data_IF_326886985903
#
_entry.id   IF_326886985903
#
_cell.length_a   1.000
_cell.length_b   1.000
_cell.length_c   1.000
_cell.angle_alpha   90.00
_cell.angle_beta   90.00
_cell.angle_gamma   90.00
#
_symmetry.space_group_name_H-M   'P 1'
#
loop_
_entity.id
_entity.type
_entity.pdbx_description
1 polymer ?
#
# COMPACT_ATOMS: atom_id res chain seq x y z
N UNK A 1 -43.34 82.88 -35.97
CA UNK A 1 -42.85 81.54 -37.21
C UNK A 1 -42.18 80.50 -36.03
N UNK A 2 -42.76 79.73 -35.66
CA UNK A 2 -42.38 78.86 -34.92
C UNK A 2 -41.99 77.38 -35.75
N UNK A 3 -40.73 77.33 -35.77
CA UNK A 3 -40.49 75.26 -36.07
C UNK A 3 -39.95 74.56 -35.37
N UNK A 4 -40.87 73.65 -34.71
CA UNK A 4 -40.51 72.55 -33.89
C UNK A 4 -39.61 71.23 -34.88
N UNK A 5 -38.17 71.15 -34.33
CA UNK A 5 -38.03 69.82 -34.30
C UNK A 5 -38.10 68.36 -33.69
N UNK A 6 -38.30 68.16 -33.77
CA UNK A 6 -38.72 66.74 -32.98
C UNK A 6 -37.09 65.91 -32.56
N UNK A 7 -36.52 65.37 -31.89
CA UNK A 7 -35.47 64.73 -31.27
C UNK A 7 -36.52 62.92 -31.02
N UNK A 8 -36.32 62.24 -31.97
CA UNK A 8 -35.93 60.58 -31.81
C UNK A 8 -35.48 59.97 -30.73
N UNK A 9 -35.83 59.52 -29.79
CA UNK A 9 -35.11 58.30 -28.72
C UNK A 9 -34.90 57.39 -29.26
N UNK A 10 -33.82 56.68 -29.48
CA UNK A 10 -33.30 55.60 -30.01
C UNK A 10 -33.15 54.95 -28.78
N UNK A 11 -34.38 53.73 -28.31
CA UNK A 11 -33.74 52.64 -27.36
C UNK A 11 -33.22 51.70 -27.79
N UNK A 12 -31.62 51.60 -27.35
CA UNK A 12 -30.99 50.44 -27.64
C UNK A 12 -31.59 49.18 -26.35
N UNK A 13 -32.45 48.52 -26.88
CA UNK A 13 -32.63 47.03 -25.74
C UNK A 13 -30.97 46.27 -26.01
N UNK A 14 -30.58 46.34 -24.98
CA UNK A 14 -29.54 45.71 -24.67
C UNK A 14 -29.65 44.20 -24.35
N UNK A 15 -30.05 43.08 -25.28
CA UNK A 15 -30.32 41.81 -24.75
C UNK A 15 -28.80 40.64 -24.03
N UNK A 16 -28.91 40.99 -22.58
CA UNK A 16 -28.23 40.25 -22.00
C UNK A 16 -28.24 38.43 -22.49
N UNK A 17 -27.53 37.82 -22.76
CA UNK A 17 -27.68 36.72 -23.25
C UNK A 17 -27.15 36.30 -21.85
N UNK A 18 -27.67 35.87 -20.92
CA UNK A 18 -26.97 35.14 -19.73
C UNK A 18 -26.19 33.34 -20.08
N UNK A 19 -25.58 33.60 -20.51
CA UNK A 19 -24.63 32.20 -20.40
C UNK A 19 -24.86 31.58 -19.11
N UNK A 20 -26.24 30.96 -18.97
CA UNK A 20 -26.17 29.76 -18.08
C UNK A 20 -24.90 28.63 -18.05
N UNK A 21 -24.10 28.43 -17.36
CA UNK A 21 -23.35 27.71 -17.36
C UNK A 21 -23.88 26.41 -16.51
N UNK A 22 -24.13 25.88 -16.88
CA UNK A 22 -24.57 24.00 -16.65
C UNK A 22 -23.39 23.95 -16.27
N UNK A 23 -23.53 23.37 -14.69
CA UNK A 23 -22.69 22.43 -14.01
C UNK A 23 -22.05 21.34 -14.95
N UNK A 24 -20.92 21.11 -15.29
CA UNK A 24 -20.12 20.21 -15.47
C UNK A 24 -20.67 18.70 -15.07
N UNK A 25 -21.49 18.20 -15.60
CA UNK A 25 -21.86 16.57 -14.78
C UNK A 25 -20.71 15.96 -14.78
N UNK A 26 -20.61 15.72 -13.44
CA UNK A 26 -19.21 14.73 -13.44
C UNK A 26 -20.09 13.26 -14.43
N UNK A 27 -18.68 13.22 -15.22
CA UNK A 27 -19.13 12.10 -15.90
C UNK A 27 -18.01 11.11 -16.11
N UNK A 28 -18.16 9.44 -16.47
CA UNK A 28 -17.27 8.15 -16.44
C UNK A 28 -16.78 9.02 -18.04
N UNK A 29 -15.48 9.12 -18.00
CA UNK A 29 -14.71 9.53 -19.33
C UNK A 29 -14.69 8.11 -20.02
N UNK A 30 -14.96 8.58 -21.58
CA UNK A 30 -15.00 7.88 -22.47
C UNK A 30 -15.89 6.30 -22.59
N UNK A 31 -17.07 6.60 -21.01
CA UNK A 31 -17.81 5.43 -21.05
C UNK A 31 -17.31 4.66 -20.43
N UNK A 32 -16.04 3.93 -19.66
CA UNK A 32 -15.23 3.15 -19.22
C UNK A 32 -14.25 3.39 -18.63
N UNK A 33 -14.25 2.72 -17.25
CA UNK A 33 -13.13 3.17 -16.19
C UNK A 33 -12.33 1.86 -16.08
N UNK A 34 -11.04 2.84 -16.68
CA UNK A 34 -9.59 2.12 -16.63
C UNK A 34 -8.88 2.06 -15.32
N UNK A 35 -8.25 0.73 -15.07
CA UNK A 35 -8.08 0.58 -13.78
C UNK A 35 -6.29 0.30 -14.09
N UNK A 36 -5.20 1.10 -13.90
CA UNK A 36 -3.35 0.35 -14.34
C UNK A 36 -3.02 -0.45 -13.33
N UNK A 37 -2.82 -1.29 -13.14
CA UNK A 37 -1.93 -2.27 -12.25
C UNK A 37 -0.52 -2.28 -12.36
N UNK A 38 0.29 -0.99 -11.65
CA UNK A 38 1.36 -0.99 -12.01
C UNK A 38 2.66 -1.59 -11.01
N UNK A 39 3.29 -2.69 -11.31
CA UNK A 39 3.69 -3.65 -10.21
C UNK A 39 4.98 -3.69 -10.95
N UNK A 40 5.81 -5.00 -10.03
CA UNK A 40 6.98 -5.15 -10.64
C UNK A 40 6.98 -6.60 -10.87
N UNK A 41 6.50 -7.13 -12.17
CA UNK A 41 6.49 -8.11 -12.88
C UNK A 41 7.39 -9.88 -13.06
N UNK A 42 8.28 -8.95 -12.78
CA UNK A 42 9.55 -9.79 -13.25
C UNK A 42 10.77 -9.72 -12.63
N UNK A 43 10.78 -8.73 -11.04
CA UNK A 43 11.77 -8.65 -10.39
C UNK A 43 11.70 -8.96 -9.01
N UNK A 44 12.14 -8.77 -7.64
CA UNK A 44 12.23 -9.16 -6.44
C UNK A 44 10.71 -9.30 -5.66
N UNK A 45 9.50 -8.24 -6.16
CA UNK A 45 8.51 -8.03 -5.59
C UNK A 45 7.30 -8.63 -6.50
N UNK A 46 7.49 -9.59 -7.23
CA UNK A 46 7.12 -10.43 -8.52
C UNK A 46 5.60 -11.24 -7.89
N UNK A 47 6.17 -12.40 -6.52
CA UNK A 47 5.51 -13.18 -5.67
C UNK A 47 4.38 -12.55 -4.82
N UNK A 48 4.82 -11.57 -4.25
CA UNK A 48 4.33 -10.54 -3.19
C UNK A 48 2.77 -9.21 -3.81
N UNK A 49 3.32 -8.94 -5.32
CA UNK A 49 2.59 -8.41 -6.26
C UNK A 49 2.23 -9.06 -7.28
N UNK A 50 2.55 -8.81 -8.43
CA UNK A 50 2.86 -9.55 -9.83
C UNK A 50 1.56 -9.81 -10.47
N UNK A 51 1.41 -10.75 -11.00
CA UNK A 51 0.24 -11.48 -12.02
C UNK A 51 -0.94 -11.53 -10.75
N UNK A 52 -0.82 -12.01 -9.59
CA UNK A 52 -1.84 -11.92 -8.22
C UNK A 52 -2.25 -10.44 -8.13
N UNK A 53 -1.92 -9.65 -8.32
CA UNK A 53 -2.24 -8.13 -8.21
C UNK A 53 -3.20 -7.99 -9.67
N UNK A 54 -2.51 -8.33 -10.42
CA UNK A 54 -3.83 -8.04 -11.65
C UNK A 54 -5.19 -8.77 -11.65
N UNK A 55 -4.88 -10.25 -11.07
CA UNK A 55 -6.33 -11.01 -10.37
C UNK A 55 -6.95 -10.46 -9.68
N UNK A 56 -6.50 -10.17 -8.59
CA UNK A 56 -6.65 -9.18 -7.47
C UNK A 56 -7.93 -7.93 -8.05
N UNK A 57 -7.37 -7.48 -8.77
CA UNK A 57 -7.70 -6.09 -9.51
C UNK A 57 -9.25 -6.59 -10.51
N UNK A 58 -8.70 -7.83 -11.39
CA UNK A 58 -9.99 -7.97 -11.90
C UNK A 58 -11.15 -8.80 -11.19
N UNK A 59 -10.50 -9.62 -9.73
CA UNK A 59 -12.04 -10.10 -9.45
C UNK A 59 -12.83 -8.86 -8.88
N UNK A 60 -11.90 -8.05 -8.17
CA UNK A 60 -12.64 -6.62 -7.63
C UNK A 60 -13.59 -6.33 -8.51
N UNK A 61 -13.12 -5.99 -10.09
CA UNK A 61 -14.00 -5.61 -11.02
C UNK A 61 -15.33 -6.26 -11.15
N UNK A 62 -15.03 -7.53 -10.94
CA UNK A 62 -16.28 -8.95 -11.24
C UNK A 62 -17.27 -8.71 -10.32
N UNK A 63 -16.69 -8.43 -9.02
CA UNK A 63 -17.78 -8.73 -7.89
C UNK A 63 -18.35 -7.04 -7.85
N UNK A 64 -17.63 -5.67 -8.46
CA UNK A 64 -18.02 -5.14 -8.73
C UNK A 64 -19.49 -4.93 -9.47
N UNK A 65 -19.14 -5.36 -10.82
CA UNK A 65 -20.18 -5.81 -12.00
C UNK A 65 -21.50 -6.51 -11.87
N UNK A 66 -21.12 -7.60 -10.73
CA UNK A 66 -21.83 -8.03 -10.20
C UNK A 66 -23.54 -7.13 -9.71
N UNK A 67 -23.07 -6.01 -8.96
CA UNK A 67 -23.76 -5.11 -8.35
C UNK A 67 -24.42 -4.22 -8.74
N UNK A 68 -24.29 -4.46 -10.32
CA UNK A 68 -25.51 -3.54 -11.00
C UNK A 68 -25.40 -2.23 -11.29
N UNK A 69 -24.27 -1.67 -11.51
CA UNK A 69 -24.57 -0.21 -12.14
C UNK A 69 -24.10 -0.18 -13.47
N UNK A 70 -24.08 -1.05 -14.56
CA UNK A 70 -23.61 -0.77 -16.00
C UNK A 70 -22.37 0.04 -16.24
N UNK A 71 -21.47 0.04 -15.10
CA UNK A 71 -19.84 0.72 -15.20
C UNK A 71 -19.36 -0.26 -15.94
N UNK A 72 -18.90 -0.07 -17.21
CA UNK A 72 -17.70 -0.78 -17.64
C UNK A 72 -16.22 -1.16 -17.35
N UNK A 73 -15.59 -1.94 -17.07
CA UNK A 73 -14.48 -1.53 -16.67
C UNK A 73 -13.19 -2.28 -17.09
N UNK A 74 -11.93 -1.81 -17.09
CA UNK A 74 -11.18 -2.43 -17.77
C UNK A 74 -10.05 -2.44 -16.85
N UNK A 75 -9.07 -3.53 -16.80
CA UNK A 75 -7.97 -3.55 -16.22
C UNK A 75 -7.19 -3.63 -16.81
N UNK A 76 -5.93 -2.50 -16.82
CA UNK A 76 -4.77 -2.77 -17.37
C UNK A 76 -3.49 -2.78 -17.05
N UNK A 77 -2.54 -3.46 -16.98
CA UNK A 77 -0.94 -3.50 -16.37
C UNK A 77 0.20 -3.52 -16.92
N UNK A 78 0.95 -3.05 -16.47
CA UNK A 78 2.55 -2.67 -16.71
C UNK A 78 3.48 -3.22 -15.49
N UNK A 79 4.90 -3.63 -16.36
CA UNK A 79 5.79 -3.86 -15.31
C UNK A 79 6.78 -2.57 -14.65
N UNK A 80 6.67 -1.94 -14.03
CA UNK A 80 7.63 -0.78 -13.58
C UNK A 80 9.55 -1.08 -13.24
N UNK A 81 9.43 -2.40 -13.42
CA UNK A 81 10.87 -3.83 -13.10
C UNK A 81 11.73 -2.36 -12.27
N UNK A 82 11.12 -2.23 -11.17
CA UNK A 82 11.66 -1.57 -9.82
C UNK A 82 12.40 0.06 -9.97
N UNK A 83 12.22 0.34 -11.37
CA UNK A 83 13.01 2.06 -12.12
C UNK A 83 11.79 2.79 -11.78
N UNK A 84 11.99 4.10 -11.15
CA UNK A 84 11.31 5.21 -11.26
C UNK A 84 11.24 5.87 -12.02
N UNK A 85 12.37 5.84 -13.43
CA UNK A 85 11.77 6.20 -14.47
C UNK A 85 11.06 5.62 -15.74
N UNK A 86 10.87 4.10 -15.98
CA UNK A 86 10.20 3.20 -16.41
C UNK A 86 8.58 3.65 -15.70
N UNK A 87 8.22 3.37 -14.41
CA UNK A 87 7.27 3.55 -13.94
C UNK A 87 6.45 5.36 -14.09
N UNK A 88 7.58 6.13 -14.62
CA UNK A 88 7.10 7.23 -14.02
C UNK A 88 6.71 7.72 -16.05
N UNK A 89 7.04 6.90 -17.13
CA UNK A 89 7.50 6.62 -18.19
C UNK A 89 5.75 5.89 -18.60
N UNK A 90 5.68 4.94 -17.95
CA UNK A 90 4.47 4.56 -18.30
C UNK A 90 3.10 4.73 -17.73
N UNK A 91 3.25 5.48 -16.52
CA UNK A 91 1.82 6.65 -15.96
C UNK A 91 1.86 7.48 -16.94
N UNK A 92 2.59 8.62 -17.34
CA UNK A 92 2.50 9.53 -18.40
C UNK A 92 1.79 8.98 -19.47
N UNK A 93 2.24 7.68 -20.53
CA UNK A 93 1.68 7.17 -21.24
C UNK A 93 -0.12 6.94 -20.78
N UNK A 94 0.02 6.38 -20.32
CA UNK A 94 -1.28 5.89 -19.55
C UNK A 94 -2.23 7.19 -19.38
N UNK A 95 -1.89 8.12 -18.86
CA UNK A 95 -2.67 9.61 -18.64
C UNK A 95 -2.81 9.96 -20.55
N UNK A 96 -1.83 10.20 -20.69
CA UNK A 96 -1.93 10.67 -22.42
C UNK A 96 -2.65 10.26 -23.33
N UNK A 97 -2.57 9.01 -23.34
CA UNK A 97 -3.11 7.97 -24.44
C UNK A 97 -3.94 6.94 -24.17
N UNK A 98 -3.41 6.37 -23.28
CA UNK A 98 -3.91 4.92 -23.14
C UNK A 98 -5.44 5.30 -22.03
N UNK A 99 -5.81 6.27 -21.44
CA UNK A 99 -6.68 7.10 -21.11
C UNK A 99 -7.29 6.08 -19.53
N UNK A 100 -6.17 6.22 -18.54
CA UNK A 100 -6.53 5.14 -17.37
C UNK A 100 -6.75 6.47 -16.08
N UNK A 101 -7.68 5.59 -15.47
CA UNK A 101 -8.19 6.73 -14.57
C UNK A 101 -7.89 6.59 -12.86
N UNK A 102 -7.51 5.44 -13.06
CA UNK A 102 -7.01 5.16 -11.66
C UNK A 102 -5.48 4.29 -11.64
N UNK A 103 -4.49 4.27 -10.92
CA UNK A 103 -3.48 3.31 -11.16
C UNK A 103 -3.25 3.17 -9.69
N UNK A 104 -3.31 1.28 -9.60
CA UNK A 104 -3.47 0.68 -8.37
C UNK A 104 -1.77 -0.45 -8.31
N UNK A 105 -1.16 -1.11 -7.09
CA UNK A 105 -0.22 -1.43 -6.76
C UNK A 105 0.89 -0.37 -6.16
N UNK A 106 1.65 -1.04 -7.00
CA UNK A 106 3.26 -0.20 -7.00
C UNK A 106 4.10 -0.36 -5.66
N UNK A 107 4.94 -1.39 -5.70
CA UNK A 107 5.46 -1.98 -4.67
C UNK A 107 6.50 -1.12 -4.32
N UNK A 108 7.53 -0.47 -5.17
CA UNK A 108 8.26 -0.01 -4.98
C UNK A 108 8.06 1.43 -4.18
N UNK A 109 8.93 1.84 -3.32
CA UNK A 109 8.52 2.99 -2.59
C UNK A 109 9.25 4.28 -3.35
N UNK A 110 10.41 4.10 -4.43
CA UNK A 110 10.89 5.17 -4.81
C UNK A 110 9.85 5.30 -6.32
N UNK A 111 9.32 4.53 -6.75
CA UNK A 111 8.24 4.77 -8.02
C UNK A 111 7.49 5.09 -7.02
N UNK A 112 6.41 4.72 -6.72
CA UNK A 112 5.19 5.15 -5.91
C UNK A 112 5.40 6.68 -5.46
N UNK A 113 6.17 7.30 -5.10
CA UNK A 113 6.82 8.45 -4.74
C UNK A 113 6.71 9.20 -6.25
N UNK A 114 7.50 8.60 -7.50
CA UNK A 114 7.41 9.61 -8.45
C UNK A 114 6.00 9.26 -9.30
N UNK A 115 5.51 8.50 -9.22
CA UNK A 115 3.61 8.03 -9.78
C UNK A 115 2.83 9.09 -8.56
N UNK A 116 3.17 9.61 -6.96
CA UNK A 116 2.31 10.06 -6.99
C UNK A 116 2.71 11.73 -7.02
N UNK A 117 4.08 12.25 -7.46
CA UNK A 117 4.56 13.55 -7.68
C UNK A 117 3.80 13.72 -9.51
N UNK A 118 3.46 12.59 -10.28
CA UNK A 118 2.66 12.83 -11.53
C UNK A 118 1.44 12.67 -10.99
N UNK A 119 0.87 12.31 -10.50
CA UNK A 119 -0.55 12.11 -10.26
C UNK A 119 -1.29 13.65 -9.86
N UNK A 120 0.13 14.21 -9.22
CA UNK A 120 -0.49 15.50 -8.31
C UNK A 120 -0.55 16.54 -9.64
N UNK A 121 -2.61 17.13 -9.76
CA UNK A 121 -2.90 18.10 -10.63
C UNK A 121 -3.34 17.65 -11.67
N UNK A 122 -3.15 16.70 -11.96
CA UNK A 122 -3.69 15.14 -12.99
C UNK A 122 -5.49 15.12 -12.54
N UNK A 123 -5.88 14.19 -13.66
CA UNK A 123 -7.24 13.67 -13.28
C UNK A 123 -6.70 11.78 -12.40
N UNK A 124 -5.89 11.32 -11.99
CA UNK A 124 -5.34 10.05 -12.36
C UNK A 124 -5.69 10.25 -10.62
N UNK A 125 -6.40 9.05 -10.44
CA UNK A 125 -6.39 8.52 -9.18
C UNK A 125 -5.23 7.57 -8.64
N UNK A 126 -4.18 7.87 -7.49
CA UNK A 126 -3.13 7.01 -7.17
C UNK A 126 -3.69 6.08 -5.93
N UNK A 127 -3.64 5.06 -6.23
CA UNK A 127 -4.09 3.72 -4.78
C UNK A 127 -3.18 3.17 -4.87
N UNK A 128 -2.57 3.62 -4.20
CA UNK A 128 -1.14 2.80 -3.33
C UNK A 128 -0.87 1.91 -2.57
N UNK A 129 -1.40 0.24 -2.50
CA UNK A 129 -2.05 -0.36 -2.28
C UNK A 129 -0.51 -1.31 -2.05
N UNK A 130 0.29 -0.86 -2.46
CA UNK A 130 1.85 -1.63 -2.04
C UNK A 130 2.95 -0.69 -1.64
N UNK A 131 2.44 0.48 -2.24
CA UNK A 131 3.94 1.39 -1.65
C UNK A 131 4.02 1.71 -0.29
N UNK A 132 4.80 1.14 0.26
CA UNK A 132 5.27 1.30 1.93
C UNK A 132 5.95 2.46 2.29
N UNK A 133 6.12 3.61 1.66
CA UNK A 133 6.87 4.49 1.90
C UNK A 133 6.20 5.57 3.06
N UNK A 134 5.99 5.68 4.42
CA UNK A 134 5.13 6.89 4.97
C UNK A 134 5.27 8.24 5.16
N UNK A 135 5.62 9.06 4.02
CA UNK A 135 6.25 9.90 3.24
C UNK A 135 4.88 10.48 2.41
N UNK A 136 4.58 9.59 1.60
CA UNK A 136 2.96 9.18 1.00
C UNK A 136 2.05 10.18 1.71
N UNK A 137 1.88 9.43 2.83
CA UNK A 137 1.22 10.53 3.85
C UNK A 137 1.46 11.14 5.05
N UNK A 138 2.62 11.43 4.19
CA UNK A 138 3.21 12.86 5.02
C UNK A 138 3.59 14.24 4.02
N UNK A 139 4.86 14.48 3.90
CA UNK A 139 5.29 15.62 3.78
C UNK A 139 4.79 15.31 2.10
N UNK A 140 4.73 14.45 1.66
CA UNK A 140 4.37 14.45 -0.18
C UNK A 140 3.06 13.59 -0.22
N UNK A 141 2.23 14.07 0.69
CA UNK A 141 0.39 13.81 1.02
C UNK A 141 -0.01 14.65 -0.86
N UNK A 142 -0.65 13.83 -1.44
CA UNK A 142 -1.21 14.50 -2.98
C UNK A 142 -2.67 14.31 -2.18
N UNK A 143 -3.87 15.30 -3.16
CA UNK A 143 -5.12 14.89 -3.28
C UNK A 143 -6.07 13.95 -4.00
N UNK A 144 -4.44 13.35 -4.59
CA UNK A 144 -4.90 12.34 -5.90
C UNK A 144 -4.89 11.20 -5.41
N UNK A 145 -4.29 10.98 -4.12
CA UNK A 145 -3.02 9.63 -3.59
C UNK A 145 -3.98 9.32 -2.36
N UNK A 146 -4.13 7.99 -2.30
CA UNK A 146 -4.26 7.10 -0.99
C UNK A 146 -3.47 5.72 -0.49
N UNK A 147 -2.85 6.06 0.21
CA UNK A 147 -2.17 4.60 0.52
C UNK A 147 -3.07 3.88 1.39
N UNK A 148 -2.85 2.81 0.99
CA UNK A 148 -3.71 1.59 1.21
C UNK A 148 -3.47 0.47 2.03
N UNK A 149 -2.21 0.00 2.30
CA UNK A 149 -2.15 -0.98 2.87
C UNK A 149 -0.91 -0.16 3.76
N UNK A 150 -0.40 -0.88 5.07
CA UNK A 150 0.16 -0.68 6.41
C UNK A 150 1.62 0.48 4.77
N UNK A 151 2.57 1.17 6.29
CA UNK A 151 3.79 1.72 6.10
C UNK A 151 4.89 1.51 6.79
N UNK A 152 5.79 2.29 6.25
CA UNK A 152 7.06 1.56 7.21
C UNK A 152 6.81 2.34 8.56
N UNK A 153 6.14 3.80 8.85
CA UNK A 153 6.00 4.12 10.59
C UNK A 153 4.75 2.62 11.13
N UNK A 154 3.43 2.59 10.62
CA UNK A 154 2.57 1.81 11.10
C UNK A 154 3.84 0.27 11.45
N UNK A 155 4.48 -0.61 9.96
CA UNK A 155 5.06 -1.69 10.79
C UNK A 155 6.05 -1.39 11.39
N UNK A 156 7.03 -0.28 11.51
CA UNK A 156 7.76 -0.14 12.99
C UNK A 156 7.30 0.07 13.79
N UNK A 157 6.37 0.52 14.09
CA UNK A 157 5.24 1.24 15.43
C UNK A 157 5.15 -0.38 15.87
N UNK A 158 4.65 -0.74 14.65
CA UNK A 158 3.46 -2.33 15.67
C UNK A 158 4.91 -3.57 15.95
N UNK A 159 5.57 -3.84 15.25
CA UNK A 159 6.94 -4.54 15.99
C UNK A 159 7.64 -3.90 16.86
N UNK A 160 8.06 -2.76 16.54
CA UNK A 160 9.36 -2.43 17.71
C UNK A 160 8.39 -2.24 19.79
N UNK A 161 6.76 -1.58 19.54
CA UNK A 161 6.01 -2.03 20.37
C UNK A 161 5.93 -2.86 21.19
N UNK A 162 5.61 -3.97 20.57
CA UNK A 162 5.62 -5.26 20.72
C UNK A 162 6.44 -5.85 21.40
N UNK A 163 8.10 -6.22 20.56
CA UNK A 163 8.95 -6.67 20.53
C UNK A 163 9.76 -5.96 22.38
N UNK A 164 9.30 -4.46 22.64
CA UNK A 164 9.99 -3.82 23.71
C UNK A 164 9.02 -4.34 24.58
N UNK A 165 7.99 -4.80 24.57
CA UNK A 165 6.71 -5.24 25.78
C UNK A 165 7.27 -6.73 26.37
N UNK A 166 7.93 -7.33 25.18
CA UNK A 166 8.54 -8.46 25.51
C UNK A 166 10.08 -8.34 25.47
N UNK A 167 10.34 -7.22 26.35
CA UNK A 167 12.15 -7.31 27.13
C UNK A 167 13.27 -7.00 25.73
N UNK A 168 12.98 -6.98 24.67
CA UNK A 168 13.67 -6.66 23.38
C UNK A 168 14.15 -5.43 23.71
N UNK A 169 15.41 -5.35 24.37
CA UNK A 169 15.75 -3.54 24.93
C UNK A 169 16.81 -3.35 24.06
N UNK A 170 17.52 -4.01 23.05
CA UNK A 170 18.91 -4.16 22.28
C UNK A 170 18.52 -4.97 20.60
N UNK A 171 18.83 -3.67 19.47
CA UNK A 171 18.50 -4.05 18.41
C UNK A 171 19.82 -4.04 17.02
N UNK A 172 19.85 -5.24 16.51
CA UNK A 172 20.72 -4.81 15.50
C UNK A 172 20.15 -4.88 13.78
N UNK A 173 20.38 -3.80 13.08
CA UNK A 173 19.34 -3.41 11.52
C UNK A 173 20.34 -4.40 10.36
N UNK A 174 19.74 -4.81 9.81
CA UNK A 174 20.22 -5.21 8.28
C UNK A 174 19.20 -4.40 7.16
N UNK A 175 19.49 -3.65 6.87
CA UNK A 175 18.98 -2.45 5.64
C UNK A 175 19.20 -2.56 4.35
N UNK A 176 18.18 -2.57 3.50
CA UNK A 176 18.58 -2.78 2.55
C UNK A 176 18.68 -1.02 2.07
N UNK A 177 19.57 -1.29 1.11
CA UNK A 177 20.28 0.44 1.01
C UNK A 177 19.26 1.20 0.02
N UNK A 178 17.95 1.11 -0.57
CA UNK A 178 17.29 2.31 -0.94
C UNK A 178 16.03 2.82 0.10
N UNK A 179 15.33 3.63 -1.14
CA UNK A 179 14.34 4.75 0.46
C UNK A 179 13.35 3.99 1.51
N UNK A 180 13.33 2.84 1.20
CA UNK A 180 12.54 1.83 1.74
C UNK A 180 13.26 1.23 3.31
N UNK A 181 14.01 0.58 3.32
CA UNK A 181 14.91 0.29 4.37
C UNK A 181 15.44 1.68 5.09
N UNK A 182 15.83 2.57 4.53
CA UNK A 182 16.07 3.72 5.35
C UNK A 182 14.97 4.21 6.16
N UNK A 183 13.74 4.12 5.32
CA UNK A 183 12.69 4.39 6.39
C UNK A 183 12.17 3.88 7.68
N UNK A 184 12.09 2.38 6.81
CA UNK A 184 12.02 1.52 8.17
C UNK A 184 12.85 1.42 9.60
N UNK A 185 14.44 1.76 9.12
CA UNK A 185 15.26 1.49 9.95
C UNK A 185 14.95 2.69 11.02
N UNK A 186 15.40 4.20 10.22
CA UNK A 186 14.69 5.49 10.99
C UNK A 186 13.46 5.75 11.63
N UNK A 187 12.15 5.11 11.43
CA UNK A 187 11.17 5.24 11.85
C UNK A 187 11.16 3.97 13.32
N UNK A 188 11.79 3.04 13.04
CA UNK A 188 11.94 1.80 14.41
C UNK A 188 12.61 2.54 15.41
N UNK A 189 14.31 2.64 14.68
CA UNK A 189 15.56 3.60 16.03
C UNK A 189 14.58 4.44 16.31
N UNK A 190 13.52 5.63 16.07
CA UNK A 190 12.72 6.33 16.48
C UNK A 190 11.89 5.84 17.59
N UNK A 191 11.35 4.66 17.44
CA UNK A 191 10.55 4.25 18.70
C UNK A 191 11.27 3.73 19.48
N UNK A 192 12.59 2.86 19.32
CA UNK A 192 13.58 2.00 19.94
C UNK A 192 14.12 3.75 20.86
N UNK A 193 14.57 4.25 20.26
CA UNK A 193 15.26 5.24 21.20
C UNK A 193 14.27 5.95 22.40
N UNK A 194 12.74 6.79 21.89
CA UNK A 194 11.55 7.35 22.49
C UNK A 194 11.62 5.72 24.44
N UNK A 195 11.77 4.94 23.57
CA UNK A 195 11.75 3.81 24.56
C UNK A 195 12.79 3.44 25.50
N UNK A 196 13.71 4.55 25.17
CA UNK A 196 15.06 3.62 26.08
C UNK A 196 16.18 2.40 25.52
N UNK A 197 15.44 2.19 24.68
CA UNK A 197 15.93 0.61 24.24
C UNK A 197 17.05 1.37 22.92
N UNK A 198 18.30 0.01 22.47
CA UNK A 198 19.74 0.94 22.63
C UNK A 198 19.72 -0.04 21.17
N UNK A 199 19.97 0.72 19.87
CA UNK A 199 20.27 0.63 18.68
C UNK A 199 21.78 0.11 18.80
N UNK A 200 22.69 -1.11 18.75
CA UNK A 200 23.49 -1.70 18.92
C UNK A 200 24.83 -1.06 17.17
N UNK A 201 24.10 -1.46 16.07
CA UNK A 201 24.18 -1.03 15.01
C UNK A 201 23.58 -1.40 13.65
N UNK A 202 23.93 -1.08 12.70
CA UNK A 202 23.06 -1.18 11.68
C UNK A 202 24.62 -1.74 10.67
N UNK A 203 23.72 -2.76 9.49
CA UNK A 203 24.70 -3.30 8.33
C UNK A 203 23.73 -2.61 7.35
N UNK A 204 24.27 -2.28 6.34
CA UNK A 204 23.62 -1.88 4.96
C UNK A 204 23.34 -2.63 3.65
N UNK A 205 22.97 -2.88 2.99
CA UNK A 205 23.07 -3.92 1.43
C UNK A 205 22.49 -3.76 0.07
N UNK A 206 22.86 -3.77 -0.84
CA UNK A 206 22.46 -3.25 -1.95
C UNK A 206 21.19 -4.42 -2.29
N UNK A 207 20.21 -3.68 -3.17
CA UNK A 207 19.43 -4.73 -3.58
C UNK A 207 19.52 -6.49 -4.13
N UNK A 208 18.79 -7.11 -3.89
CA UNK A 208 19.03 -8.30 -4.74
C UNK A 208 20.43 -9.42 -4.22
N UNK A 209 21.07 -8.81 -3.03
CA UNK A 209 22.24 -9.17 -1.85
C UNK A 209 21.82 -10.68 -2.09
N UNK A 210 22.77 -11.52 -2.91
CA UNK A 210 23.12 -12.67 -2.90
C UNK A 210 23.49 -13.65 -1.54
N UNK A 211 24.48 -12.60 -0.69
CA UNK A 211 25.46 -13.35 0.54
C UNK A 211 25.10 -12.05 1.56
N UNK A 212 24.51 -12.66 2.39
CA UNK A 212 24.23 -12.18 3.94
C UNK A 212 24.93 -12.56 4.87
N UNK A 213 26.09 -13.32 4.63
CA UNK A 213 27.00 -14.32 5.92
C UNK A 213 27.94 -12.80 6.45
N UNK A 214 28.35 -12.05 5.72
CA UNK A 214 29.22 -11.20 6.89
C UNK A 214 28.39 -10.20 7.58
N UNK A 215 27.37 -9.60 7.11
CA UNK A 215 26.53 -8.62 7.72
C UNK A 215 25.78 -9.30 9.04
N UNK A 216 25.34 -11.04 8.58
CA UNK A 216 24.82 -12.24 9.94
C UNK A 216 25.66 -11.87 10.87
N UNK A 217 27.04 -12.68 10.20
CA UNK A 217 28.47 -12.23 11.42
C UNK A 217 28.35 -11.43 12.48
N UNK A 218 28.35 -9.95 11.52
CA UNK A 218 28.22 -8.38 12.60
C UNK A 218 26.63 -8.85 13.25
N UNK A 219 25.92 -8.76 12.82
CA UNK A 219 24.85 -9.10 13.52
C UNK A 219 24.73 -10.06 14.70
N UNK A 220 25.01 -11.21 14.64
CA UNK A 220 25.32 -12.24 15.64
C UNK A 220 26.74 -11.71 16.88
N UNK A 221 27.24 -10.81 15.75
CA UNK A 221 28.54 -10.65 17.01
C UNK A 221 27.89 -9.46 18.09
N UNK A 222 27.02 -8.39 17.54
CA UNK A 222 26.79 -7.39 18.23
C UNK A 222 26.46 -7.67 19.20
N UNK A 223 26.09 -8.98 19.76
CA UNK A 223 25.51 -9.67 21.19
C UNK A 223 23.65 -8.50 21.10
N UNK A 224 23.11 -8.16 20.38
CA UNK A 224 21.91 -7.96 20.23
C UNK A 224 20.77 -8.62 20.20
N UNK A 225 19.72 -8.13 21.38
CA UNK A 225 18.75 -9.09 21.11
C UNK A 225 17.59 -9.33 20.22
N UNK A 226 18.18 -8.14 19.41
CA UNK A 226 17.15 -8.84 18.39
C UNK A 226 18.00 -8.54 17.32
N UNK A 227 17.92 -9.29 16.34
CA UNK A 227 18.43 -8.68 14.29
C UNK A 227 17.07 -8.41 13.68
N UNK A 228 17.19 -7.54 13.15
CA UNK A 228 15.59 -6.57 12.26
C UNK A 228 16.07 -6.59 10.66
N UNK A 229 15.50 -7.58 9.99
CA UNK A 229 15.73 -7.24 8.86
C UNK A 229 14.33 -5.92 8.25
N UNK A 230 15.37 -4.94 7.88
CA UNK A 230 14.47 -3.68 7.15
C UNK A 230 14.80 -3.43 5.88
N UNK A 231 14.29 -4.83 5.00
CA UNK A 231 14.72 -5.45 3.36
C UNK A 231 13.02 -5.70 3.00
N UNK A 232 12.84 -6.48 2.07
CA UNK A 232 11.56 -7.03 1.63
C UNK A 232 12.08 -7.96 0.69
N UNK A 233 10.90 -8.91 0.64
CA UNK A 233 10.96 -9.70 -1.15
C UNK A 233 12.20 -10.75 -1.07
N UNK A 234 12.52 -10.94 -2.08
CA UNK A 234 13.86 -11.70 -1.89
C UNK A 234 14.90 -11.79 -0.84
N UNK A 235 15.31 -10.33 -0.61
CA UNK A 235 16.37 -10.11 0.18
C UNK A 235 15.97 -10.49 1.74
N UNK A 236 14.55 -10.58 2.14
CA UNK A 236 13.97 -11.23 3.01
C UNK A 236 14.67 -12.64 2.96
N UNK A 237 13.85 -13.18 2.08
CA UNK A 237 13.85 -14.87 1.58
C UNK A 237 15.34 -15.16 2.36
N UNK A 238 16.37 -14.39 1.14
CA UNK A 238 17.61 -15.00 1.48
C UNK A 238 18.26 -14.57 2.84
N UNK A 239 18.25 -13.60 3.16
CA UNK A 239 18.02 -13.08 4.79
C UNK A 239 18.11 -14.54 5.75
N UNK A 240 16.70 -14.67 5.83
CA UNK A 240 16.06 -15.57 6.93
C UNK A 240 17.07 -16.90 6.22
N UNK A 241 16.44 -17.37 5.41
CA UNK A 241 17.46 -18.72 5.20
C UNK A 241 19.33 -18.68 5.67
N UNK A 242 19.37 -17.70 5.24
CA UNK A 242 21.12 -17.60 5.90
C UNK A 242 20.88 -17.35 7.28
N UNK A 243 20.36 -16.84 8.38
CA UNK A 243 20.18 -16.56 9.16
C UNK A 243 20.16 -18.11 10.19
N UNK A 244 19.02 -18.84 9.34
CA UNK A 244 19.26 -19.85 9.70
C UNK A 244 20.26 -20.64 9.79
N UNK A 245 21.35 -20.88 8.94
CA UNK A 245 22.04 -21.84 8.08
C UNK A 245 23.26 -21.25 9.40
N UNK A 246 23.25 -19.75 10.33
CA UNK A 246 24.22 -19.32 11.05
C UNK A 246 23.86 -19.43 12.71
N UNK A 247 22.44 -20.24 12.81
CA UNK A 247 21.67 -20.29 14.03
C UNK A 247 21.56 -19.07 14.74
N UNK A 248 21.70 -18.01 14.69
CA UNK A 248 20.80 -16.27 14.82
C UNK A 248 19.78 -16.66 15.63
N UNK A 249 18.80 -17.48 15.08
CA UNK A 249 17.83 -17.62 16.02
C UNK A 249 17.91 -18.26 17.59
N UNK A 250 18.86 -18.95 17.38
CA UNK A 250 18.82 -19.49 18.52
C UNK A 250 19.29 -18.93 19.76
N UNK A 251 20.39 -17.66 19.44
CA UNK A 251 19.98 -16.81 20.58
C UNK A 251 19.68 -15.01 20.70
N UNK A 252 19.45 -14.73 19.52
CA UNK A 252 19.19 -13.62 19.22
C UNK A 252 17.51 -13.67 18.29
N UNK A 253 16.47 -12.74 18.54
CA UNK A 253 15.11 -12.71 18.10
C UNK A 253 15.04 -12.25 16.34
N UNK A 254 14.86 -13.24 15.77
CA UNK A 254 14.77 -12.44 14.61
C UNK A 254 13.31 -11.72 13.99
N UNK A 255 13.88 -10.53 13.47
CA UNK A 255 12.37 -9.88 13.22
C UNK A 255 12.59 -9.76 11.89
N UNK A 256 10.96 -9.59 10.78
CA UNK A 256 10.75 -8.86 9.64
C UNK A 256 9.92 -7.70 9.30
N UNK A 257 10.31 -6.55 9.09
CA UNK A 257 9.36 -5.25 8.61
C UNK A 257 8.80 -5.74 7.84
N UNK A 258 8.58 -6.26 6.89
CA UNK A 258 8.00 -6.40 5.85
C UNK A 258 8.39 -7.57 5.21
N UNK A 259 7.46 -8.79 5.62
CA UNK A 259 7.77 -10.31 4.87
C UNK A 259 6.50 -10.29 4.92
N UNK A 260 6.29 -11.46 3.97
CA UNK A 260 4.51 -11.98 3.27
C UNK A 260 4.50 -13.55 3.06
N UNK A 261 3.14 -13.57 3.24
CA UNK A 261 3.32 -15.13 3.68
C UNK A 261 3.86 -16.13 2.22
N UNK A 262 3.85 -15.09 1.15
CA UNK A 262 4.35 -15.91 -0.04
C UNK A 262 6.09 -15.95 0.21
N UNK A 263 6.74 -14.89 0.87
CA UNK A 263 7.92 -15.17 1.38
C UNK A 263 8.41 -16.04 2.44
N UNK A 264 7.17 -16.64 3.11
CA UNK A 264 7.08 -17.65 3.89
C UNK A 264 7.12 -18.78 4.11
N UNK A 265 6.23 -19.16 2.43
CA UNK A 265 6.36 -20.15 1.88
C UNK A 265 7.31 -20.47 1.39
N UNK A 266 8.00 -20.00 0.47
CA UNK A 266 9.70 -19.59 -0.77
C UNK A 266 10.89 -19.94 0.36
N UNK A 267 10.91 -19.57 2.16
CA UNK A 267 11.87 -19.58 2.75
C UNK A 267 11.60 -21.11 2.85
N UNK A 268 9.98 -21.79 3.58
CA UNK A 268 9.61 -22.80 4.28
C UNK A 268 9.62 -22.66 5.54
N UNK A 269 8.67 -23.37 5.96
CA UNK A 269 8.19 -23.48 7.49
C UNK A 269 9.43 -23.87 8.69
N UNK A 270 10.12 -24.49 8.13
CA UNK A 270 11.12 -24.97 9.14
C UNK A 270 12.01 -24.31 9.48
N UNK A 271 12.41 -23.68 8.06
CA UNK A 271 13.43 -22.24 8.37
C UNK A 271 12.65 -20.33 9.04
N UNK A 272 11.65 -20.61 8.36
CA UNK A 272 11.12 -19.07 8.33
C UNK A 272 10.50 -19.59 9.93
N UNK A 273 10.18 -20.81 10.77
CA UNK A 273 9.96 -20.84 12.27
C UNK A 273 10.01 -19.97 13.45
N UNK A 274 8.98 -19.32 13.64
CA UNK A 274 9.58 -18.58 15.37
C UNK A 274 9.71 -16.73 14.44
N UNK A 275 9.56 -16.44 13.40
CA UNK A 275 10.03 -15.42 12.97
C UNK A 275 8.80 -14.58 13.26
N UNK A 276 9.39 -13.11 13.54
CA UNK A 276 7.82 -12.00 13.80
C UNK A 276 7.28 -11.35 13.10
N UNK A 277 6.65 -10.73 12.43
CA UNK A 277 6.35 -9.82 11.42
C UNK A 277 4.59 -8.87 11.71
N UNK A 278 4.29 -8.39 11.16
CA UNK A 278 3.01 -7.74 10.92
C UNK A 278 2.66 -7.36 9.97
N UNK A 279 1.46 -7.85 9.19
CA UNK A 279 0.52 -7.79 8.35
C UNK A 279 -0.83 -7.42 8.41
N UNK A 280 -1.80 -6.49 7.79
CA UNK A 280 -3.18 -6.05 7.95
C UNK A 280 -4.09 -6.66 7.09
N UNK A 281 -3.34 -8.07 6.58
CA UNK A 281 -4.58 -9.18 5.68
C UNK A 281 -3.63 -10.70 6.74
N UNK A 282 -4.48 -11.39 6.69
CA UNK A 282 -4.35 -12.91 6.35
C UNK A 282 -5.32 -13.84 5.93
N UNK A 283 -5.20 -14.72 5.25
CA UNK A 283 -5.99 -15.54 4.53
C UNK A 283 -7.32 -16.14 5.71
N UNK A 284 -6.47 -16.72 6.54
CA UNK A 284 -7.51 -17.41 7.53
C UNK A 284 -8.01 -16.50 8.61
N UNK A 285 -8.51 -14.77 8.88
CA UNK A 285 -8.86 -14.11 9.79
C UNK A 285 -10.23 -14.29 9.86
N UNK A 286 -10.66 -14.65 8.96
CA UNK A 286 -12.31 -14.35 9.22
C UNK A 286 -12.66 -15.61 7.69
N UNK A 287 -14.42 -15.49 7.65
CA UNK A 287 -15.43 -16.06 6.77
C UNK A 287 -14.86 -15.35 5.62
N UNK A 288 -14.90 -14.59 5.37
CA UNK A 288 -14.80 -13.42 4.06
C UNK A 288 -13.48 -13.68 3.54
N UNK A 289 -12.18 -13.31 4.30
CA UNK A 289 -10.75 -13.77 3.91
C UNK A 289 -10.52 -15.14 3.45
N UNK A 290 -11.19 -16.16 3.94
CA UNK A 290 -10.81 -17.57 3.63
C UNK A 290 -11.82 -17.49 2.63
N UNK A 291 -12.88 -17.10 2.17
CA UNK A 291 -14.01 -16.83 0.78
C UNK A 291 -13.37 -16.50 -0.52
N UNK A 292 -12.28 -15.48 -0.03
CA UNK A 292 -11.54 -14.42 -0.98
C UNK A 292 -10.01 -15.39 -1.46
N UNK A 293 -9.50 -15.84 -0.41
CA UNK A 293 -8.34 -16.20 -0.75
C UNK A 293 -8.41 -17.21 -1.26
N UNK A 294 -9.45 -18.25 -1.14
CA UNK A 294 -9.77 -19.45 -1.92
C UNK A 294 -10.30 -18.77 -3.59
N UNK A 295 -10.71 -18.37 -3.90
CA UNK A 295 -11.09 -17.59 -5.09
C UNK A 295 -10.19 -17.11 -6.01
N UNK A 296 -9.16 -16.54 -5.39
CA UNK A 296 -7.88 -16.77 -5.63
C UNK A 296 -7.11 -17.38 -5.90
N UNK A 297 -7.08 -18.31 -5.05
CA UNK A 297 -6.18 -19.66 -5.11
C UNK A 297 -6.90 -20.05 -6.25
N UNK A 298 -8.06 -20.25 -6.94
CA UNK A 298 -8.74 -21.29 -7.97
C UNK A 298 -7.76 -20.63 -9.07
N UNK A 299 -7.37 -19.15 -9.30
CA UNK A 299 -6.94 -18.45 -10.28
C UNK A 299 -5.42 -18.53 -10.48
N UNK A 300 -5.28 -18.59 -9.07
CA UNK A 300 -3.69 -18.74 -8.98
C UNK A 300 -2.98 -19.95 -8.91
N UNK A 301 -3.15 -20.89 -8.98
CA UNK A 301 -2.68 -22.89 -9.32
C UNK A 301 -2.51 -22.87 -7.95
N UNK A 302 -2.92 -22.40 -7.44
CA UNK A 302 -3.28 -23.05 -5.54
C UNK A 302 -2.57 -22.05 -4.81
N UNK A 303 -1.90 -21.04 -5.33
CA UNK A 303 -1.09 -20.11 -4.76
C UNK A 303 -1.73 -19.13 -3.73
N UNK A 304 -2.16 -18.25 -2.68
CA UNK A 304 -2.48 -17.50 -1.77
C UNK A 304 -2.28 -15.86 -1.75
N UNK A 305 -3.25 -15.42 -1.28
CA UNK A 305 -2.97 -13.59 -1.48
C UNK A 305 -2.18 -13.32 -0.63
N UNK A 306 -1.07 -12.29 -0.75
CA UNK A 306 0.00 -11.67 0.21
C UNK A 306 -1.24 -10.12 0.40
N UNK A 307 -0.95 -9.83 0.97
CA UNK A 307 -1.56 -8.48 2.04
C UNK A 307 -1.50 -7.28 0.78
N UNK A 308 -0.95 -7.60 0.26
CA UNK A 308 -0.54 -6.35 -0.90
C UNK A 308 -1.92 -6.49 -2.17
N UNK A 309 -1.94 -8.04 -2.47
CA UNK A 309 -3.20 -8.59 -3.52
C UNK A 309 -4.32 -7.95 -2.80
N UNK A 310 -4.57 -8.70 -1.14
CA UNK A 310 -5.57 -8.05 -0.92
C UNK A 310 -5.70 -6.39 -1.09
N UNK A 311 -4.74 -5.62 -0.61
CA UNK A 311 -5.32 -4.90 -0.56
C UNK A 311 -5.26 -3.98 -2.10
N UNK A 312 -4.72 -4.44 -3.37
CA UNK A 312 -5.06 -4.27 -4.41
C UNK A 312 -6.64 -4.56 -5.04
N UNK A 313 -7.48 -5.33 -4.39
CA UNK A 313 -8.84 -6.17 -4.15
C UNK A 313 -9.53 -4.23 -4.20
N UNK A 314 -9.09 -4.64 -2.54
CA UNK A 314 -9.99 -4.04 -1.85
C UNK A 314 -10.03 -2.53 -2.13
N UNK A 315 -8.66 -1.75 -2.43
CA UNK A 315 -8.75 -0.14 -2.82
C UNK A 315 -9.34 -0.65 -4.18
N UNK A 316 -9.22 -1.35 -5.14
CA UNK A 316 -9.77 -1.01 -6.73
C UNK A 316 -11.22 -1.16 -6.28
N UNK A 317 -12.03 -1.86 -5.16
CA UNK A 317 -13.41 -1.89 -4.91
C UNK A 317 -14.04 -0.86 -4.35
N UNK A 318 -13.00 0.01 -3.41
CA UNK A 318 -13.79 1.10 -2.86
C UNK A 318 -13.82 2.44 -3.85
N UNK A 319 -12.50 2.45 -4.76
CA UNK A 319 -12.75 3.12 -5.94
C UNK A 319 -14.36 2.80 -6.94
N UNK A 320 -14.13 1.69 -7.16
CA UNK A 320 -15.18 1.90 -8.33
C UNK A 320 -16.81 2.09 -7.30
N UNK A 321 -16.72 1.83 -6.68
CA UNK A 321 -17.74 2.32 -5.28
C UNK A 321 -17.91 3.03 -5.74
N UNK A 322 -16.92 4.40 -5.37
CA UNK A 322 -16.52 5.72 -5.40
C UNK A 322 -17.20 6.41 -6.27
N UNK A 323 -17.15 5.73 -7.58
CA UNK A 323 -16.85 6.15 -8.80
C UNK A 323 -18.51 5.80 -9.43
N UNK A 324 -19.08 4.94 -8.37
CA UNK A 324 -20.76 4.51 -9.04
C UNK A 324 -21.39 5.48 -7.80
N UNK A 325 -21.08 6.02 -6.84
CA UNK A 325 -21.81 6.92 -6.26
C UNK A 325 -21.75 8.10 -6.92
N UNK A 326 -20.70 8.72 -6.75
CA UNK A 326 -20.40 10.16 -7.71
C UNK A 326 -20.76 10.65 -9.25
N UNK A 327 -20.42 9.19 -9.84
CA UNK A 327 -20.77 9.24 -11.50
C UNK A 327 -19.44 9.82 -12.37
N UNK A 328 -18.70 10.09 -11.27
CA UNK A 328 -17.40 10.49 -11.94
C UNK A 328 -16.14 9.45 -11.58
N UNK A 329 -15.14 9.49 -12.30
CA UNK A 329 -13.92 8.47 -12.41
C UNK A 329 -12.65 9.46 -11.54
N UNK A 330 -12.55 10.88 -12.06
CA UNK A 330 -11.55 11.40 -11.58
C UNK A 330 -11.21 11.32 -10.61
N UNK A 331 -9.98 11.79 -10.15
CA UNK A 331 -9.47 12.18 -8.44
C UNK A 331 -10.07 13.01 -7.97
N UNK A 332 -10.03 14.18 -8.02
CA UNK A 332 -11.10 15.37 -7.93
C UNK A 332 -11.90 15.46 -7.44
N UNK A 333 -12.57 14.22 -8.16
CA UNK A 333 -14.83 13.81 -7.34
C UNK A 333 -14.42 12.93 -6.52
N UNK A 334 -13.52 11.78 -6.52
CA UNK A 334 -13.91 10.63 -6.56
C UNK A 334 -12.99 10.63 -5.03
N UNK A 335 -11.76 11.36 -4.93
CA UNK A 335 -10.99 10.79 -3.35
C UNK A 335 -11.58 12.06 -2.42
N UNK A 336 -12.11 12.90 -2.39
CA UNK A 336 -12.67 13.44 -1.71
C UNK A 336 -14.49 12.66 -1.32
N UNK A 337 -14.94 12.38 -2.18
CA UNK A 337 -16.06 11.19 -1.84
C UNK A 337 -15.47 9.57 -0.94
N UNK A 338 -14.21 9.07 -1.52
CA UNK A 338 -14.42 8.23 -0.45
C UNK A 338 -13.25 8.56 0.79
N UNK A 339 -13.05 9.94 0.82
CA UNK A 339 -13.14 10.25 2.23
C UNK A 339 -14.16 10.62 3.21
N UNK A 340 -15.11 11.06 2.23
CA UNK A 340 -16.22 11.55 2.85
C UNK A 340 -17.06 10.32 3.97
N UNK A 341 -16.71 9.16 3.24
CA UNK A 341 -17.24 7.41 3.86
C UNK A 341 -17.06 7.43 5.30
N UNK A 342 -16.41 8.48 5.81
CA UNK A 342 -15.87 7.67 7.18
C UNK A 342 -15.26 6.16 7.09
N UNK A 343 -15.56 5.51 8.46
CA UNK A 343 -15.82 3.98 8.91
C UNK A 343 -16.66 3.30 7.69
N UNK A 344 -16.24 2.43 6.97
CA UNK A 344 -16.97 1.25 6.42
C UNK A 344 -16.43 0.14 6.49
N UNK A 345 -16.83 -0.88 6.87
CA UNK A 345 -17.18 -2.21 6.10
C UNK A 345 -16.17 -2.71 5.51
N UNK A 346 -14.80 -3.09 5.32
CA UNK A 346 -14.44 -3.74 4.10
C UNK A 346 -14.18 -5.60 4.13
N UNK A 347 -14.90 -6.18 3.30
CA UNK A 347 -14.62 -7.79 3.61
C UNK A 347 -12.87 -8.74 4.02
N UNK A 348 -11.88 -7.45 3.67
CA UNK A 348 -10.17 -8.25 3.78
C UNK A 348 -10.04 -7.24 4.83
N UNK A 349 -10.54 -6.38 5.18
CA UNK A 349 -9.32 -5.56 6.39
C UNK A 349 -10.47 -5.00 7.17
N UNK A 350 -11.55 -5.86 7.21
CA UNK A 350 -12.96 -5.62 8.28
C UNK A 350 -13.45 -4.13 8.74
N UNK A 351 -12.69 -2.87 8.61
CA UNK A 351 -13.17 -1.70 8.81
C UNK A 351 -12.19 -0.91 8.44
N UNK A 352 -12.55 -0.32 7.61
CA UNK A 352 -11.44 1.12 6.70
C UNK A 352 -12.09 2.56 6.96
N UNK A 353 -10.64 3.67 7.54
CA UNK A 353 -11.41 5.04 7.13
C UNK A 353 -10.09 5.55 6.24
N UNK A 354 -10.52 6.40 5.17
CA UNK A 354 -9.65 7.00 4.55
C UNK A 354 -9.32 8.53 5.22
N UNK A 355 -8.16 9.03 5.77
CA UNK A 355 -8.20 10.00 6.59
C UNK A 355 -7.86 11.20 5.86
N UNK A 356 -7.34 12.52 6.35
CA UNK A 356 -8.02 13.43 5.13
C UNK A 356 -5.99 13.64 4.86
N UNK A 357 -4.93 13.40 5.25
CA UNK A 357 -4.09 12.53 4.68
C UNK A 357 -4.06 12.03 4.02
N UNK A 358 -4.81 11.23 3.25
CA UNK A 358 -4.56 9.94 2.41
C UNK A 358 -4.53 8.38 2.73
N UNK A 359 -4.34 8.75 4.12
CA UNK A 359 -4.24 7.61 5.09
C UNK A 359 -5.18 6.54 5.38
N UNK A 360 -5.63 5.72 4.73
CA UNK A 360 -6.54 4.12 4.87
C UNK A 360 -5.88 3.81 6.05
N UNK A 361 -6.47 3.62 7.00
CA UNK A 361 -6.14 3.15 8.23
C UNK A 361 -7.18 1.74 8.34
N UNK A 362 -6.68 1.02 8.93
CA UNK A 362 -7.64 -0.19 9.69
C UNK A 362 -6.63 -0.94 10.57
N UNK A 363 -7.13 -2.27 11.14
CA UNK A 363 -5.93 -2.96 12.33
C UNK A 363 -4.79 -3.71 11.54
N UNK A 364 -3.88 -3.52 12.36
CA UNK A 364 -2.76 -4.17 11.99
C UNK A 364 -2.67 -5.30 13.09
N UNK A 365 -2.15 -6.58 12.59
CA UNK A 365 -2.12 -8.10 12.82
C UNK A 365 -0.24 -7.96 13.55
N UNK A 366 -0.08 -8.75 14.51
CA UNK A 366 1.17 -9.01 15.01
C UNK A 366 1.31 -10.76 14.95
N UNK A 367 1.80 -11.48 13.76
CA UNK A 367 1.87 -12.69 13.67
C UNK A 367 3.38 -13.34 13.67
N UNK A 368 3.25 -14.55 14.41
CA UNK A 368 4.41 -15.32 14.53
C UNK A 368 4.36 -16.58 13.31
N UNK A 369 5.77 -16.20 12.58
CA UNK A 369 5.10 -17.96 11.68
C UNK A 369 5.52 -19.16 13.02
N UNK A 370 4.06 -20.39 12.45
CA UNK A 370 4.27 -21.14 13.08
C UNK A 370 5.48 -22.52 12.83
N UNK A 371 6.02 -23.19 13.76
CA UNK A 371 6.42 -24.21 14.25
C UNK A 371 5.69 -25.13 12.80
N UNK A 372 6.43 -26.07 11.84
CA UNK A 372 6.15 -27.11 11.38
C UNK A 372 4.82 -28.35 11.88
N UNK A 373 4.70 -28.41 13.18
CA UNK A 373 3.67 -29.42 14.00
C UNK A 373 2.78 -28.36 14.41
N UNK A 374 2.73 -27.12 14.09
CA UNK A 374 1.40 -25.99 14.37
C UNK A 374 0.65 -25.95 12.75
N UNK A 375 1.34 -26.38 12.25
CA UNK A 375 0.62 -25.94 11.00
C UNK A 375 -0.35 -27.51 10.20
N UNK A 376 -1.53 -27.08 9.81
CA UNK A 376 -2.04 -27.85 9.20
C UNK A 376 -2.21 -28.07 7.76
N UNK A 377 -0.94 -27.10 6.96
CA UNK A 377 -0.77 -27.92 5.57
C UNK A 377 -0.45 -26.55 5.37
N UNK A 378 -0.28 -26.46 3.79
CA UNK A 378 0.20 -25.43 2.86
C UNK A 378 -0.40 -24.35 3.36
N UNK A 379 0.10 -22.67 3.73
CA UNK A 379 -0.42 -21.65 3.61
C UNK A 379 -0.95 -21.49 5.26
N UNK A 380 -0.85 -22.37 5.90
CA UNK A 380 -1.74 -22.44 6.92
C UNK A 380 -0.26 -22.01 8.01
N UNK A 381 0.09 -20.86 7.73
CA UNK A 381 1.67 -20.33 8.47
C UNK A 381 2.04 -19.41 9.76
N UNK A 382 0.32 -18.57 9.88
CA UNK A 382 0.52 -17.55 10.47
C UNK A 382 0.00 -17.74 11.96
N UNK A 383 0.51 -17.91 13.10
CA UNK A 383 -0.56 -17.52 14.66
C UNK A 383 -0.56 -16.16 14.79
N UNK A 384 -1.83 -15.80 15.18
CA UNK A 384 -1.98 -14.80 15.40
C UNK A 384 -1.65 -14.61 17.09
N UNK A 385 -0.90 -13.23 17.14
CA UNK A 385 -0.14 -12.84 18.64
C UNK A 385 -0.82 -11.94 19.31
N UNK A 386 -1.04 -10.66 18.48
CA UNK A 386 -1.85 -9.23 18.75
C UNK A 386 -2.49 -8.75 17.70
N UNK A 387 -3.59 -8.66 18.02
CA UNK A 387 -4.33 -7.31 17.51
C UNK A 387 -3.72 -6.11 17.52
N UNK A 388 -3.47 -5.16 16.96
CA UNK A 388 -2.82 -3.63 16.99
C UNK A 388 -3.59 -2.86 16.81
N UNK A 389 -4.81 -2.43 17.85
CA UNK A 389 -5.87 -1.24 16.91
C UNK A 389 -5.41 -0.17 16.56
N UNK A 390 -6.65 0.26 15.43
CA UNK A 390 -6.69 0.98 14.26
C UNK A 390 -5.81 2.17 14.76
N UNK A 391 -6.37 2.93 15.99
CA UNK A 391 -5.92 4.09 16.97
C UNK A 391 -4.01 4.01 17.10
N UNK A 392 -3.73 2.97 17.70
CA UNK A 392 -2.17 2.97 17.83
C UNK A 392 -1.65 2.28 16.62
N UNK A 393 -2.07 1.34 15.38
CA UNK A 393 -1.30 1.10 14.28
C UNK A 393 -0.39 2.17 13.53
N UNK A 394 -1.29 3.12 13.26
CA UNK A 394 -1.01 4.42 12.57
C UNK A 394 -0.75 5.52 12.95
N UNK A 395 0.70 6.23 12.26
CA UNK A 395 1.31 7.54 12.51
C UNK A 395 -0.07 8.60 12.87
N UNK A 396 -0.17 9.28 13.94
CA UNK A 396 -1.01 10.43 14.64
C UNK A 396 -0.91 11.35 13.15
N UNK A 397 -2.20 11.85 12.89
CA UNK A 397 -2.92 12.81 12.22
C UNK A 397 -1.30 14.04 11.92
N UNK A 398 -1.70 14.69 12.82
CA UNK A 398 -0.63 15.60 13.50
C UNK A 398 0.65 15.76 13.09
N UNK A 399 1.14 14.38 13.37
CA UNK A 399 2.73 13.98 13.17
C UNK A 399 3.16 13.72 11.90
N UNK A 400 2.31 13.56 10.86
CA UNK A 400 2.27 13.47 9.99
C UNK A 400 3.43 14.53 8.46
N UNK A 401 3.03 15.67 8.91
CA UNK A 401 3.28 16.66 8.44
C UNK A 401 2.69 16.66 6.97
N UNK A 402 1.51 16.37 6.67
CA UNK A 402 1.03 16.71 5.39
C UNK A 402 0.71 18.07 5.15
N UNK A 403 0.74 18.27 4.59
CA UNK A 403 0.70 20.15 3.72
C UNK A 403 -1.05 20.07 4.01
N UNK A 404 -1.88 19.25 3.45
CA UNK A 404 -3.23 19.00 3.33
C UNK A 404 -3.55 19.16 4.21
N UNK A 405 -3.50 18.69 5.55
CA UNK A 405 -3.36 18.58 7.08
C UNK A 405 -3.98 19.69 7.87
N UNK A 406 -4.52 20.94 8.05
CA UNK A 406 -4.41 22.08 8.97
C UNK A 406 -4.80 22.18 10.41
#
# INVERSE_FOLDING_TARGET
MRIFTGGQVLASLILALGLASTPARAEISGGVVRIGVLNDASGMFRDVTGEGSVVAARMAAEDFAGGGKGIKVEIVRADHQNKPDVGSALVRRWIDVDGVDAVVDVPNSAVGLAVNAIARGTRLTFLASSTASSDLTGKFCSPNTIQWVNDTWATAHALTSTMLKRGAASWYFLTVHFALGQAIEADAARFLKAAGARVLGSAQHPMATADFSALLLRAQSSGAKVVALANSGADTITAVKQAAEFGISENQDLVAFLAFINDIDAIGLPVAKNLLLTESFYWDLTDETRAFAKRFADRMGGTYPSANQAGVYSATRAYLEAVAETGADEAATVIPAMKARGRFKDPLFQEIEVRADGRAIHPLYLFQVKAPSESKGRWDYYKLLQTVPTAEAFRPLAEGGCPLVR
#
